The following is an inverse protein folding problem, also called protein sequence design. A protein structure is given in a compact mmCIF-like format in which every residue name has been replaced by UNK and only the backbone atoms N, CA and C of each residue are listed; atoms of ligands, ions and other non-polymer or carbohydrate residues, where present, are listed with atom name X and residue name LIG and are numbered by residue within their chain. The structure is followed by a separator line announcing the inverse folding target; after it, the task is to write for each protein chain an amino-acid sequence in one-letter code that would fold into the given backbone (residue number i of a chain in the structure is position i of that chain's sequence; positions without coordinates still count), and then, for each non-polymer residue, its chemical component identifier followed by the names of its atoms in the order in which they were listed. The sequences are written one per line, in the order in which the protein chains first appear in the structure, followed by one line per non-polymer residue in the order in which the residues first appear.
data_IF_362061477996
#
_entry.id   IF_362061477996
#
_cell.length_a   1.000
_cell.length_b   1.000
_cell.length_c   1.000
_cell.angle_alpha   90.00
_cell.angle_beta   90.00
_cell.angle_gamma   90.00
#
_symmetry.space_group_name_H-M   'P 1'
#
loop_
_entity.id
_entity.type
_entity.pdbx_description
1 polymer ?
#
# COMPACT_ATOMS: atom_id res chain seq x y z
N UNK A 1 23.96 77.52 0.42
CA UNK A 1 23.99 77.02 1.71
C UNK A 1 22.91 76.53 1.99
N UNK A 2 23.25 74.99 1.94
CA UNK A 2 22.41 73.81 3.34
C UNK A 2 23.38 72.61 3.25
N UNK A 3 23.99 72.25 4.31
CA UNK A 3 24.94 71.11 4.20
C UNK A 3 24.31 70.22 5.44
N UNK A 4 23.15 69.29 4.93
CA UNK A 4 23.41 68.26 6.22
C UNK A 4 24.18 66.92 5.57
N UNK A 5 25.08 65.98 6.56
CA UNK A 5 25.67 65.03 6.41
C UNK A 5 25.00 63.75 7.26
N UNK A 6 25.74 62.71 6.63
CA UNK A 6 25.40 61.29 7.52
C UNK A 6 24.38 60.56 6.90
N UNK A 7 24.62 59.10 6.73
CA UNK A 7 25.35 58.11 7.09
C UNK A 7 25.37 56.61 6.28
N UNK A 8 26.22 55.98 5.86
CA UNK A 8 26.39 54.97 5.38
C UNK A 8 25.76 53.39 5.97
N UNK A 9 24.88 52.94 5.65
CA UNK A 9 24.25 51.54 6.13
C UNK A 9 24.76 50.70 5.50
N UNK A 10 25.54 50.01 6.73
CA UNK A 10 26.49 48.82 6.85
C UNK A 10 25.76 47.47 6.36
N UNK A 11 25.87 46.96 4.98
CA UNK A 11 24.88 45.63 4.89
C UNK A 11 25.94 44.65 5.15
N UNK A 12 25.39 44.03 6.29
CA UNK A 12 25.89 42.98 6.90
C UNK A 12 25.33 41.15 6.44
N UNK A 13 26.35 41.02 5.37
CA UNK A 13 26.34 40.09 4.33
C UNK A 13 25.93 38.41 5.48
N UNK A 14 25.11 38.16 6.36
CA UNK A 14 24.96 37.06 6.78
C UNK A 14 24.84 35.86 6.24
N UNK A 15 26.24 34.93 6.18
CA UNK A 15 26.74 33.49 5.68
C UNK A 15 25.54 32.93 6.08
N UNK A 16 24.38 32.61 5.89
CA UNK A 16 23.56 31.43 6.03
C UNK A 16 23.90 30.12 5.10
N UNK A 17 25.08 29.49 6.51
CA UNK A 17 25.00 28.19 6.11
C UNK A 17 24.33 27.21 6.00
N UNK A 18 24.04 26.75 4.46
CA UNK A 18 22.92 25.89 4.17
C UNK A 18 23.96 24.38 4.38
N UNK A 19 23.38 24.13 5.40
CA UNK A 19 23.71 22.39 6.05
C UNK A 19 23.03 21.58 4.83
N UNK A 20 23.62 20.93 3.92
CA UNK A 20 22.79 20.04 3.34
C UNK A 20 23.02 18.63 3.64
N UNK A 21 21.78 18.35 4.95
CA UNK A 21 21.69 17.14 5.30
C UNK A 21 19.95 17.12 5.58
N UNK A 22 19.43 16.90 4.79
CA UNK A 22 17.95 16.16 4.95
C UNK A 22 17.58 15.34 3.20
N UNK A 23 17.75 15.77 1.94
CA UNK A 23 17.26 15.67 1.10
C UNK A 23 17.01 13.94 0.45
N UNK A 24 18.63 13.63 1.15
CA UNK A 24 18.55 11.77 0.33
C UNK A 24 17.64 11.11 1.17
N UNK A 25 17.54 11.21 2.44
CA UNK A 25 16.49 10.01 2.74
C UNK A 25 14.82 10.42 2.87
N UNK A 26 14.71 11.65 2.60
CA UNK A 26 12.98 11.70 1.90
C UNK A 26 12.69 11.48 0.65
N UNK A 27 13.98 12.23 -0.46
CA UNK A 27 13.40 11.21 -1.76
C UNK A 27 13.47 9.79 -1.83
N UNK A 28 14.42 9.42 -1.11
CA UNK A 28 14.41 7.32 -0.86
C UNK A 28 13.16 7.47 -0.65
N UNK A 29 12.62 7.71 0.34
CA UNK A 29 11.18 7.37 1.06
C UNK A 29 9.93 7.07 0.52
N UNK A 30 9.95 8.79 -0.46
CA UNK A 30 9.13 8.98 -1.59
C UNK A 30 8.95 8.45 -2.86
N UNK A 31 10.38 7.94 -3.02
CA UNK A 31 10.50 7.22 -4.02
C UNK A 31 9.81 5.58 -4.14
N UNK A 32 9.82 5.21 -2.93
CA UNK A 32 9.49 3.58 -2.30
C UNK A 32 7.97 3.84 -2.14
N UNK A 33 7.37 4.94 -1.66
CA UNK A 33 5.78 5.00 -1.57
C UNK A 33 5.00 4.96 -2.61
N UNK A 34 5.73 5.44 -3.91
CA UNK A 34 5.38 5.77 -5.32
C UNK A 34 5.38 4.33 -6.17
N UNK A 35 6.50 3.20 -5.50
CA UNK A 35 6.51 1.99 -6.25
C UNK A 35 5.62 1.26 -5.39
N UNK A 36 5.25 1.59 -4.28
CA UNK A 36 4.06 0.76 -3.25
C UNK A 36 2.86 0.82 -4.19
N UNK A 37 2.43 2.07 -4.22
CA UNK A 37 1.45 2.93 -4.51
C UNK A 37 0.91 2.21 -5.93
N UNK A 38 1.95 2.45 -7.08
CA UNK A 38 2.15 1.62 -8.52
C UNK A 38 1.88 0.02 -8.59
N UNK A 39 2.14 -0.40 -7.37
CA UNK A 39 2.28 -2.13 -7.00
C UNK A 39 0.81 -2.08 -6.97
N UNK A 40 0.13 -1.96 -6.01
CA UNK A 40 -1.23 -2.15 -5.84
C UNK A 40 -2.36 -1.82 -6.78
N UNK A 41 -1.96 -0.27 -7.32
CA UNK A 41 -2.75 0.02 -8.73
C UNK A 41 -3.01 -0.67 -9.95
N UNK A 42 -1.54 -1.38 -10.12
CA UNK A 42 -1.07 -2.56 -10.83
C UNK A 42 -2.12 -3.93 -10.88
N UNK A 43 -2.30 -4.11 -9.43
CA UNK A 43 -2.61 -5.00 -8.66
C UNK A 43 -4.60 -4.63 -9.35
N UNK A 44 -4.94 -4.15 -9.11
CA UNK A 44 -6.11 -3.74 -9.46
C UNK A 44 -6.78 -3.78 -10.46
N UNK A 45 -6.05 -2.46 -11.34
CA UNK A 45 -5.94 -2.92 -12.72
C UNK A 45 -5.95 -4.26 -13.65
N UNK A 46 -4.76 -5.19 -13.15
CA UNK A 46 -4.87 -6.37 -13.75
C UNK A 46 -6.41 -7.06 -13.23
N UNK A 47 -7.15 -7.03 -12.14
CA UNK A 47 -7.85 -7.61 -11.37
C UNK A 47 -9.51 -7.31 -12.15
N UNK A 48 -9.90 -5.80 -12.56
CA UNK A 48 -10.52 -5.48 -13.40
C UNK A 48 -10.41 -5.72 -14.71
N UNK A 49 -9.19 -6.17 -15.51
CA UNK A 49 -8.85 -6.51 -16.93
C UNK A 49 -9.57 -7.57 -16.86
N UNK A 50 -9.43 -8.66 -16.29
CA UNK A 50 -9.99 -10.00 -15.99
C UNK A 50 -10.90 -10.33 -15.58
N UNK A 51 -11.94 -8.91 -15.09
CA UNK A 51 -13.02 -9.23 -13.74
C UNK A 51 -12.78 -10.17 -12.81
N UNK A 52 -11.69 -10.58 -12.10
CA UNK A 52 -11.31 -11.02 -11.25
C UNK A 52 -11.14 -13.25 -11.64
N UNK A 53 -11.12 -13.11 -12.83
CA UNK A 53 -11.07 -14.44 -12.90
C UNK A 53 -9.46 -14.91 -13.25
N UNK A 54 -8.41 -14.16 -12.81
CA UNK A 54 -7.29 -15.09 -12.57
C UNK A 54 -7.00 -16.12 -11.90
N UNK A 55 -6.16 -17.09 -12.82
CA UNK A 55 -5.93 -18.10 -11.95
C UNK A 55 -4.54 -18.21 -11.82
N UNK A 56 -3.52 -18.37 -10.62
CA UNK A 56 -3.92 -17.68 -9.13
C UNK A 56 -5.00 -16.81 -9.29
N UNK A 57 -5.73 -16.25 -8.03
CA UNK A 57 -6.13 -14.96 -8.16
C UNK A 57 -4.92 -13.67 -8.09
N UNK A 58 -5.48 -12.73 -8.49
CA UNK A 58 -4.53 -11.80 -8.41
C UNK A 58 -3.74 -11.33 -7.50
N UNK A 59 -4.22 -11.52 -6.18
CA UNK A 59 -3.76 -11.32 -4.70
C UNK A 59 -2.65 -12.32 -4.69
N UNK A 60 -2.82 -13.44 -5.02
CA UNK A 60 -1.73 -14.45 -4.87
C UNK A 60 -0.75 -14.10 -5.68
N UNK A 61 -0.71 -13.50 -7.11
CA UNK A 61 0.35 -13.09 -7.73
C UNK A 61 1.07 -12.12 -7.49
N UNK A 62 0.62 -11.32 -6.54
CA UNK A 62 1.22 -10.09 -6.13
C UNK A 62 1.77 -10.17 -4.63
N UNK A 63 1.62 -11.34 -4.32
CA UNK A 63 1.67 -11.85 -2.79
C UNK A 63 3.19 -12.20 -2.82
N UNK A 64 4.36 -12.02 -1.39
CA UNK A 64 5.06 -12.55 -0.93
C UNK A 64 4.97 -14.41 -0.52
N UNK A 65 6.27 -14.49 -0.60
CA UNK A 65 5.92 -16.09 -0.28
C UNK A 65 5.30 -16.20 0.95
N UNK A 66 5.28 -15.43 2.06
CA UNK A 66 4.68 -16.00 3.13
C UNK A 66 2.98 -16.00 3.23
N UNK A 67 2.53 -14.81 2.51
CA UNK A 67 1.16 -14.41 2.43
C UNK A 67 0.58 -15.52 0.97
N UNK A 68 1.60 -16.09 0.35
CA UNK A 68 0.81 -17.24 -0.64
C UNK A 68 1.02 -18.61 0.20
N UNK A 69 1.99 -18.61 0.68
CA UNK A 69 1.96 -20.09 1.72
C UNK A 69 0.48 -19.69 3.09
N UNK A 70 0.16 -18.59 3.23
CA UNK A 70 -1.02 -18.45 4.26
C UNK A 70 -2.21 -18.86 3.38
N UNK A 71 -2.32 -18.63 1.83
CA UNK A 71 -3.01 -18.45 1.22
C UNK A 71 -3.61 -19.89 0.77
N UNK A 72 -2.34 -20.39 0.50
CA UNK A 72 -2.52 -21.96 0.59
C UNK A 72 -2.99 -22.80 1.26
N UNK A 73 -3.31 -22.55 2.85
CA UNK A 73 -3.60 -23.64 3.77
C UNK A 73 -5.16 -22.93 3.31
N UNK A 74 -5.91 -22.54 2.61
CA UNK A 74 -7.01 -22.37 2.19
C UNK A 74 -7.08 -23.59 1.39
N UNK A 75 -6.74 -23.48 0.09
CA UNK A 75 -6.77 -24.59 -0.78
C UNK A 75 -6.49 -25.99 -0.05
N UNK A 76 -5.41 -25.95 0.85
CA UNK A 76 -4.99 -27.43 1.56
C UNK A 76 -6.72 -27.80 2.45
N UNK A 77 -7.01 -27.32 3.16
CA UNK A 77 -8.63 -27.25 3.57
C UNK A 77 -9.24 -27.52 2.90
N UNK A 78 -9.97 -26.75 2.08
CA UNK A 78 -10.65 -27.02 1.19
C UNK A 78 -10.46 -28.73 0.35
N UNK A 79 -9.08 -29.21 -0.46
CA UNK A 79 -8.94 -30.12 -0.69
C UNK A 79 -9.73 -31.23 0.35
N UNK A 80 -9.42 -31.27 1.72
CA UNK A 80 -9.29 -32.14 2.86
C UNK A 80 -10.90 -32.46 3.06
N UNK A 81 -11.40 -30.95 3.18
CA UNK A 81 -12.67 -30.66 4.06
C UNK A 81 -14.21 -30.57 3.19
N UNK A 82 -13.99 -30.06 1.81
CA UNK A 82 -14.60 -29.67 0.52
C UNK A 82 -15.30 -28.50 1.65
N UNK A 83 -14.51 -27.58 2.49
CA UNK A 83 -15.66 -26.72 3.17
C UNK A 83 -14.31 -24.86 3.05
N UNK A 84 -14.59 -24.02 2.58
CA UNK A 84 -13.87 -22.85 2.86
C UNK A 84 -13.65 -23.00 4.28
N UNK A 85 -12.40 -21.79 4.26
CA UNK A 85 -12.41 -21.59 5.71
C UNK A 85 -11.80 -20.08 5.78
N UNK A 86 -11.59 -19.19 4.14
CA UNK A 86 -11.15 -18.26 4.23
C UNK A 86 -12.24 -17.11 4.00
N UNK A 87 -12.01 -15.70 4.30
CA UNK A 87 -13.34 -14.52 4.29
C UNK A 87 -14.17 -14.83 2.89
N UNK A 88 -15.59 -14.78 3.45
CA UNK A 88 -16.59 -14.66 3.03
C UNK A 88 -16.83 -13.22 1.19
N UNK A 89 -15.96 -13.18 1.18
CA UNK A 89 -15.77 -11.92 0.26
C UNK A 89 -14.38 -11.56 -0.50
N UNK A 90 -14.55 -10.84 -1.70
CA UNK A 90 -12.99 -10.46 -2.34
C UNK A 90 -12.71 -9.39 -1.94
N UNK A 91 -11.18 -9.96 -1.05
CA UNK A 91 -10.20 -9.31 -0.39
C UNK A 91 -9.88 -7.54 -0.47
N UNK A 92 -9.79 -7.54 -2.60
CA UNK A 92 -9.59 -6.44 -3.03
C UNK A 92 -10.92 -5.52 -3.37
N UNK A 93 -11.91 -5.87 -3.04
CA UNK A 93 -13.23 -5.48 -3.68
C UNK A 93 -14.58 -4.91 -1.99
N UNK A 94 -13.84 -5.85 -0.73
CA UNK A 94 -14.54 -5.60 0.53
C UNK A 94 -15.56 -6.04 0.05
N UNK A 95 -16.34 -6.98 -0.77
CA UNK A 95 -18.01 -7.55 -1.27
C UNK A 95 -17.77 -8.81 -1.99
N UNK A 96 -18.83 -9.39 -2.02
CA UNK A 96 -19.13 -10.85 -2.16
C UNK A 96 -19.48 -10.66 -3.91
N UNK A 97 -19.54 -9.27 -4.52
CA UNK A 97 -20.13 -9.07 -5.70
C UNK A 97 -19.01 -7.65 -6.30
N UNK A 98 -17.95 -7.91 -6.55
CA UNK A 98 -17.50 -6.55 -7.08
C UNK A 98 -17.65 -5.64 -8.23
N UNK A 99 -17.74 -4.52 -7.86
CA UNK A 99 -18.14 -3.69 -8.99
C UNK A 99 -16.81 -3.00 -9.33
N UNK A 100 -16.52 -3.71 -10.15
CA UNK A 100 -15.35 -3.69 -11.26
C UNK A 100 -15.10 -2.13 -11.94
N UNK A 101 -16.18 -1.19 -11.84
CA UNK A 101 -16.35 -0.32 -12.65
C UNK A 101 -16.50 0.83 -11.55
N UNK A 102 -16.28 0.55 -10.18
CA UNK A 102 -16.49 1.80 -9.08
C UNK A 102 -15.44 2.43 -8.95
N UNK A 103 -15.28 3.89 -8.47
CA UNK A 103 -14.18 4.60 -8.67
C UNK A 103 -13.44 3.82 -7.16
N UNK A 104 -12.15 4.24 -7.55
CA UNK A 104 -11.06 3.77 -6.17
C UNK A 104 -9.96 5.18 -6.12
N UNK A 105 -9.21 5.37 -5.55
CA UNK A 105 -8.35 6.12 -4.99
C UNK A 105 -7.53 5.53 -4.28
N UNK A 106 -6.07 5.03 -4.78
CA UNK A 106 -4.33 5.26 -3.99
C UNK A 106 -3.85 6.07 -3.41
N UNK A 107 -3.58 5.93 -2.14
CA UNK A 107 -2.87 6.86 -1.40
C UNK A 107 -1.79 6.15 -0.10
N UNK A 108 -0.87 6.74 0.07
CA UNK A 108 -0.09 5.98 1.73
C UNK A 108 -0.67 6.37 2.93
N UNK A 109 -1.11 5.53 3.52
CA UNK A 109 -1.82 5.71 5.12
C UNK A 109 -0.24 5.92 5.97
N UNK A 110 -0.70 5.66 7.36
CA UNK A 110 0.09 5.77 8.52
C UNK A 110 0.46 4.30 8.68
N UNK A 111 1.43 4.22 9.19
CA UNK A 111 2.62 3.13 9.01
C UNK A 111 3.44 2.56 7.98
N UNK A 112 2.87 3.50 6.70
CA UNK A 112 3.85 3.15 5.76
C UNK A 112 2.77 2.03 5.01
N UNK A 113 1.22 1.58 5.04
CA UNK A 113 0.52 0.80 4.14
C UNK A 113 -0.02 1.85 3.20
N UNK A 114 -0.13 0.98 2.34
CA UNK A 114 -1.09 1.53 1.10
C UNK A 114 -2.49 1.89 0.83
N UNK A 115 -3.03 2.16 1.16
CA UNK A 115 -4.34 2.31 1.16
C UNK A 115 -5.20 2.18 -0.03
N UNK A 116 -6.42 1.92 -0.52
CA UNK A 116 -7.06 1.94 -1.52
C UNK A 116 -9.05 1.98 -0.78
N UNK A 117 -9.20 3.01 -1.29
CA UNK A 117 -10.48 3.51 -0.91
C UNK A 117 -11.64 3.32 -1.76
N UNK A 118 -12.66 2.60 -1.49
CA UNK A 118 -13.57 2.11 -3.11
C UNK A 118 -14.76 3.41 -2.45
N UNK A 119 -15.25 3.59 -3.46
CA UNK A 119 -16.40 4.41 -3.48
C UNK A 119 -17.14 4.21 -2.28
N UNK A 120 -18.10 2.87 -2.47
CA UNK A 120 -18.63 2.10 -1.36
C UNK A 120 -18.80 2.50 0.27
N UNK A 121 -17.01 3.62 0.19
CA UNK A 121 -17.02 3.30 1.74
C UNK A 121 -15.91 2.34 2.18
N UNK A 122 -15.43 1.36 1.86
CA UNK A 122 -14.72 0.72 2.55
C UNK A 122 -12.92 1.37 2.08
N UNK A 123 -12.37 1.14 3.07
CA UNK A 123 -11.08 1.19 2.38
C UNK A 123 -10.44 -0.49 3.09
N UNK A 124 -8.97 -0.43 2.31
CA UNK A 124 -8.44 -1.82 2.36
C UNK A 124 -6.88 -1.24 2.34
N UNK A 125 -6.09 -1.94 3.42
CA UNK A 125 -4.41 -1.69 4.05
C UNK A 125 -4.20 -2.76 3.17
N UNK A 126 -2.93 -2.27 2.86
CA UNK A 126 -1.56 -3.29 1.89
C UNK A 126 -0.72 -2.88 2.67
N UNK A 127 0.33 -4.04 3.52
CA UNK A 127 1.57 -4.07 3.64
C UNK A 127 2.83 -4.67 2.45
N UNK A 128 3.28 -3.97 2.36
CA UNK A 128 4.11 -4.55 1.56
C UNK A 128 5.83 -4.35 1.54
N UNK A 129 6.47 -5.51 1.06
CA UNK A 129 8.01 -5.47 1.45
C UNK A 129 8.75 -5.60 -0.05
N UNK A 130 9.49 -4.39 0.00
CA UNK A 130 9.88 -4.19 -0.95
C UNK A 130 11.32 -4.36 -1.29
N UNK A 131 11.85 -4.76 -2.69
CA UNK A 131 13.28 -4.51 -2.77
C UNK A 131 13.91 -3.54 -3.48
N UNK A 132 14.85 -3.04 -4.26
CA UNK A 132 15.60 -2.50 -5.05
C UNK A 132 14.19 -1.97 -6.58
N UNK A 133 13.67 -3.15 -6.73
CA UNK A 133 12.86 -3.14 -7.84
C UNK A 133 11.62 -3.17 -8.38
N UNK A 134 11.07 -3.86 -7.23
CA UNK A 134 10.34 -4.51 -7.07
C UNK A 134 9.30 -4.41 -5.63
N UNK A 135 7.68 -4.12 -5.52
CA UNK A 135 7.15 -4.49 -4.40
C UNK A 135 6.43 -5.91 -4.19
N UNK A 136 6.10 -7.03 -3.42
CA UNK A 136 5.30 -7.43 -2.68
C UNK A 136 4.38 -7.61 -1.86
N UNK A 137 3.19 -8.21 -1.94
CA UNK A 137 2.02 -7.88 -1.08
C UNK A 137 2.78 -8.67 0.14
N UNK A 138 2.59 -7.99 1.19
CA UNK A 138 2.86 -8.73 2.44
C UNK A 138 2.09 -9.23 3.16
N UNK A 139 1.32 -8.58 3.55
CA UNK A 139 -0.66 -8.94 4.16
C UNK A 139 -1.77 -7.84 3.58
N UNK A 140 -2.75 -8.44 4.01
CA UNK A 140 -3.93 -7.58 3.89
C UNK A 140 -4.45 -7.42 5.55
N UNK A 141 -4.97 -6.22 5.98
CA UNK A 141 -5.49 -6.07 7.12
C UNK A 141 -7.17 -6.22 6.83
N UNK A 142 -7.59 -7.04 7.51
CA UNK A 142 -9.10 -7.03 7.57
C UNK A 142 -9.91 -6.20 8.47
N UNK A 143 -9.90 -5.68 9.03
CA UNK A 143 -10.33 -4.88 10.04
C UNK A 143 -9.19 -3.62 11.04
N UNK A 144 -9.84 -3.09 11.52
CA UNK A 144 -8.79 -2.13 12.55
C UNK A 144 -8.80 -2.69 13.79
N UNK A 145 -8.78 -3.56 14.30
CA UNK A 145 -8.02 -4.38 15.39
C UNK A 145 -7.09 -5.10 14.58
N UNK A 146 -6.22 -4.55 13.37
CA UNK A 146 -5.21 -5.38 13.23
C UNK A 146 -5.16 -6.93 12.84
N UNK A 147 -6.14 -7.40 12.81
CA UNK A 147 -6.61 -8.67 11.77
C UNK A 147 -6.01 -8.57 11.01
N UNK A 148 -5.14 -9.19 10.25
CA UNK A 148 -4.87 -9.59 8.78
C UNK A 148 -5.19 -11.02 8.38
N UNK A 149 -4.85 -11.01 6.79
CA UNK A 149 -5.56 -11.71 5.95
C UNK A 149 -4.91 -13.49 6.34
N UNK A 150 -3.26 -12.97 6.50
CA UNK A 150 -2.53 -14.28 6.76
C UNK A 150 -2.65 -15.15 8.55
N UNK A 151 -3.17 -14.05 8.87
CA UNK A 151 -3.54 -14.58 9.86
C UNK A 151 -5.00 -15.06 10.58
N UNK A 152 -5.86 -14.62 9.68
CA UNK A 152 -7.09 -15.49 9.33
C UNK A 152 -6.93 -16.65 8.78
N UNK A 153 -6.46 -16.70 7.71
CA UNK A 153 -6.20 -18.16 6.99
C UNK A 153 -5.58 -18.93 8.39
N UNK A 154 -4.36 -19.23 8.78
CA UNK A 154 -3.94 -19.45 9.68
C UNK A 154 -4.71 -20.14 11.23
N UNK A 155 -5.46 -19.30 11.48
CA UNK A 155 -6.46 -19.60 12.55
C UNK A 155 -7.71 -20.07 12.03
N UNK A 156 -8.09 -20.24 10.76
CA UNK A 156 -9.38 -20.60 10.38
C UNK A 156 -9.03 -22.20 9.22
N UNK A 157 -7.76 -22.17 8.94
CA UNK A 157 -7.79 -22.99 8.00
C UNK A 157 -7.06 -24.00 8.53
N UNK A 158 -6.66 -24.27 9.61
CA UNK A 158 -5.37 -25.25 10.56
C UNK A 158 -6.32 -25.64 11.64
#
# INVERSE_FOLDING_TARGET
MQTYHSLPILLTVGLFAINPVAATATESSQALDVIKIATVTKMYQQDIDHEGMDNPVVLEQYANADLQAAMQLEQDYFDKTQMSCNVDYDVLWNSQDPDYTQDKKFSMADKGLVQVSLAQGSNIYYDLTCNDKECQIADVSLNEDGETLSKHLLEACR
#
